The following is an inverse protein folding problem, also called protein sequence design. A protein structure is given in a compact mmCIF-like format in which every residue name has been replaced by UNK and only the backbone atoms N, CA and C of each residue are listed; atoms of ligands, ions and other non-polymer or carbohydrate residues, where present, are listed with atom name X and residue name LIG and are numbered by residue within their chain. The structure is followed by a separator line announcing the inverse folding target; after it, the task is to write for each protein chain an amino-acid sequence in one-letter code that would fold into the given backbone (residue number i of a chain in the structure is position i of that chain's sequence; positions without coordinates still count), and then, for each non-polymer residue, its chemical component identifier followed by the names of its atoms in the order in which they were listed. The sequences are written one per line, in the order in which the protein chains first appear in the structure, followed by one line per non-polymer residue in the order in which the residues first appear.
data_IF_243403176346
#
_entry.id   IF_243403176346
#
_cell.length_a   1.000
_cell.length_b   1.000
_cell.length_c   1.000
_cell.angle_alpha   90.00
_cell.angle_beta   90.00
_cell.angle_gamma   90.00
#
_symmetry.space_group_name_H-M   'P 1'
#
loop_
_entity.id
_entity.type
_entity.pdbx_description
1 polymer ?
#
# COMPACT_ATOMS: atom_id res chain seq x y z
N UNK A 1 20.65 -82.14 -29.87
CA UNK A 1 21.09 -81.64 -28.01
C UNK A 1 20.82 -80.25 -27.74
N UNK A 2 19.96 -79.47 -26.96
CA UNK A 2 19.61 -78.12 -26.97
C UNK A 2 21.10 -77.65 -25.96
N UNK A 3 21.30 -76.68 -26.40
CA UNK A 3 22.06 -76.22 -25.46
C UNK A 3 21.70 -74.12 -25.29
N UNK A 4 21.43 -74.01 -24.43
CA UNK A 4 20.79 -72.62 -24.13
C UNK A 4 21.71 -72.15 -23.32
N UNK A 5 22.10 -70.40 -24.10
CA UNK A 5 22.91 -69.65 -23.58
C UNK A 5 21.90 -69.02 -22.43
N UNK A 6 22.53 -69.52 -20.86
CA UNK A 6 21.35 -68.31 -20.21
C UNK A 6 22.60 -66.99 -19.99
N UNK A 7 22.43 -66.01 -20.12
CA UNK A 7 22.77 -64.35 -20.09
C UNK A 7 22.30 -64.16 -18.31
N UNK A 8 23.59 -64.41 -17.60
CA UNK A 8 23.52 -64.03 -16.13
C UNK A 8 23.42 -62.41 -16.39
N UNK A 9 21.74 -61.80 -15.93
CA UNK A 9 22.30 -60.19 -15.59
C UNK A 9 22.01 -60.37 -14.18
N UNK A 10 22.65 -59.69 -13.72
CA UNK A 10 22.97 -59.69 -12.22
C UNK A 10 21.69 -58.31 -11.98
N UNK A 11 20.68 -58.21 -11.08
CA UNK A 11 20.09 -57.50 -10.57
C UNK A 11 20.72 -56.74 -9.38
N UNK A 12 21.26 -55.56 -9.64
CA UNK A 12 21.87 -54.96 -8.47
C UNK A 12 20.23 -54.49 -8.17
N UNK A 13 20.11 -54.21 -6.48
CA UNK A 13 19.02 -54.59 -5.64
C UNK A 13 19.51 -52.47 -5.81
N UNK A 14 18.51 -51.51 -6.31
CA UNK A 14 18.78 -50.36 -6.06
C UNK A 14 17.51 -50.34 -4.66
N UNK A 15 18.63 -49.95 -3.54
CA UNK A 15 17.61 -49.75 -2.21
C UNK A 15 17.02 -48.22 -2.62
N UNK A 16 15.59 -47.90 -3.19
CA UNK A 16 15.24 -46.69 -3.07
C UNK A 16 15.03 -46.49 -1.60
N UNK A 17 15.60 -45.53 -1.11
CA UNK A 17 15.17 -45.03 0.54
C UNK A 17 13.87 -44.97 0.40
N UNK A 18 12.97 -45.58 1.13
CA UNK A 18 11.57 -44.83 1.11
C UNK A 18 11.69 -43.33 2.35
N UNK A 19 11.43 -42.80 1.76
CA UNK A 19 11.54 -41.12 2.70
C UNK A 19 10.41 -41.08 3.69
N UNK A 20 10.84 -41.12 5.21
CA UNK A 20 10.01 -41.75 6.05
C UNK A 20 9.20 -40.37 6.10
N UNK A 21 8.52 -39.46 5.70
CA UNK A 21 7.85 -38.61 5.83
C UNK A 21 6.59 -38.75 7.00
N UNK A 22 6.85 -37.58 8.32
CA UNK A 22 5.93 -37.71 9.86
C UNK A 22 5.08 -37.04 9.35
N UNK A 23 3.45 -37.16 9.09
CA UNK A 23 2.92 -36.52 8.16
C UNK A 23 1.75 -35.70 9.50
N UNK A 24 2.12 -36.23 10.88
CA UNK A 24 1.35 -36.10 11.81
C UNK A 24 2.19 -35.58 13.17
N UNK A 25 1.86 -34.41 13.41
CA UNK A 25 1.19 -33.73 15.00
C UNK A 25 0.03 -33.05 15.01
N UNK A 26 -0.78 -33.66 15.70
CA UNK A 26 -1.91 -32.69 16.26
C UNK A 26 -1.56 -31.50 16.83
N UNK A 27 -1.68 -30.51 16.34
CA UNK A 27 -1.30 -28.80 17.13
C UNK A 27 -0.82 -28.95 18.43
N UNK A 28 0.23 -28.22 18.22
CA UNK A 28 1.55 -28.44 19.26
C UNK A 28 1.58 -26.99 19.65
N UNK A 29 1.39 -26.17 20.64
CA UNK A 29 2.15 -24.86 21.03
C UNK A 29 3.26 -25.41 21.71
N UNK A 30 4.35 -25.01 20.88
CA UNK A 30 5.52 -25.86 21.06
C UNK A 30 6.53 -25.04 22.41
N UNK A 31 6.55 -25.69 23.79
CA UNK A 31 7.01 -25.26 24.56
C UNK A 31 8.87 -25.75 24.08
N UNK A 32 9.70 -25.17 25.22
CA UNK A 32 11.22 -25.37 25.27
C UNK A 32 11.35 -26.97 24.95
N UNK A 33 10.58 -28.06 25.90
CA UNK A 33 10.78 -28.81 26.16
C UNK A 33 10.22 -30.10 25.01
N UNK A 34 9.29 -29.35 24.04
CA UNK A 34 8.98 -30.29 22.97
C UNK A 34 10.09 -29.58 21.54
N UNK A 35 10.48 -28.62 21.84
CA UNK A 35 11.37 -27.99 20.47
C UNK A 35 12.83 -28.82 21.02
N UNK A 36 13.00 -29.38 22.14
CA UNK A 36 14.11 -29.82 22.72
C UNK A 36 13.98 -31.56 22.55
N UNK A 37 13.28 -31.94 22.69
CA UNK A 37 13.12 -32.94 22.27
C UNK A 37 11.98 -33.59 20.70
N UNK A 38 12.04 -32.60 20.13
CA UNK A 38 11.62 -32.58 18.58
C UNK A 38 12.41 -33.95 17.81
N UNK A 39 14.33 -33.95 17.45
CA UNK A 39 14.90 -34.72 17.08
C UNK A 39 14.73 -36.58 17.70
N UNK A 40 14.09 -36.59 18.64
CA UNK A 40 14.21 -37.85 19.58
C UNK A 40 12.43 -38.08 19.10
N UNK A 41 11.11 -37.20 19.26
CA UNK A 41 10.21 -37.81 19.35
C UNK A 41 9.78 -37.75 17.73
N UNK A 42 11.28 -37.30 16.59
CA UNK A 42 10.83 -37.58 15.31
C UNK A 42 12.01 -38.56 14.84
N UNK A 43 12.24 -39.15 15.18
CA UNK A 43 13.93 -39.79 14.87
C UNK A 43 13.57 -40.65 13.84
N UNK A 44 12.65 -41.43 13.51
CA UNK A 44 12.32 -41.99 12.32
C UNK A 44 11.96 -41.68 11.56
N UNK A 45 11.88 -39.97 10.96
CA UNK A 45 11.18 -39.55 9.90
C UNK A 45 12.31 -38.57 9.32
N UNK A 46 12.77 -39.09 7.92
CA UNK A 46 13.24 -38.00 6.85
C UNK A 46 12.84 -36.47 7.00
N UNK A 47 11.95 -36.04 7.13
CA UNK A 47 10.65 -34.87 7.35
C UNK A 47 9.50 -34.93 7.71
N UNK A 48 9.38 -33.73 8.23
CA UNK A 48 7.97 -33.49 9.21
C UNK A 48 7.02 -32.21 8.94
N UNK A 49 5.85 -32.79 8.87
CA UNK A 49 4.94 -31.61 7.99
C UNK A 49 3.93 -31.22 9.48
N UNK A 50 3.68 -30.34 10.16
CA UNK A 50 2.47 -29.66 11.02
C UNK A 50 1.55 -29.20 10.34
N UNK A 51 0.46 -29.75 11.21
CA UNK A 51 -0.87 -28.82 10.99
C UNK A 51 -0.55 -27.02 11.33
N UNK A 52 -0.05 -26.84 12.00
CA UNK A 52 0.12 -25.47 13.15
C UNK A 52 1.69 -25.48 13.88
N UNK A 53 2.65 -24.42 13.84
CA UNK A 53 3.74 -24.48 14.59
C UNK A 53 3.64 -23.31 15.41
N UNK A 54 3.27 -23.42 16.51
CA UNK A 54 3.33 -22.26 17.68
C UNK A 54 4.20 -22.40 18.52
N UNK A 55 4.99 -21.10 18.48
CA UNK A 55 6.37 -21.29 19.51
C UNK A 55 5.76 -20.37 20.70
N UNK A 56 6.24 -21.22 21.90
CA UNK A 56 5.24 -20.97 22.97
C UNK A 56 6.59 -20.01 23.65
N UNK A 57 6.24 -19.01 24.66
CA UNK A 57 7.68 -18.22 25.48
C UNK A 57 8.02 -19.31 26.34
N UNK A 58 8.71 -19.38 27.05
CA UNK A 58 10.07 -18.94 26.58
C UNK A 58 11.06 -19.63 25.92
N UNK A 59 10.94 -19.90 24.73
CA UNK A 59 11.66 -20.80 24.25
C UNK A 59 12.72 -20.02 23.35
N UNK A 60 14.28 -19.89 24.11
CA UNK A 60 15.37 -19.39 23.45
C UNK A 60 16.08 -20.01 22.32
N UNK A 61 15.87 -21.04 21.28
CA UNK A 61 16.61 -21.77 20.05
C UNK A 61 15.36 -22.50 19.37
N UNK A 62 15.21 -22.73 18.21
CA UNK A 62 14.84 -23.11 17.00
C UNK A 62 15.60 -24.43 16.68
N UNK A 63 16.83 -24.18 17.03
CA UNK A 63 17.60 -25.35 16.34
C UNK A 63 17.28 -27.16 16.42
N UNK A 64 16.92 -27.05 17.06
CA UNK A 64 16.26 -28.94 16.78
C UNK A 64 15.09 -28.90 15.44
N UNK A 65 14.59 -27.88 15.38
CA UNK A 65 13.07 -28.19 14.59
C UNK A 65 13.55 -28.40 13.42
N UNK A 66 15.38 -28.66 12.80
CA UNK A 66 15.54 -29.23 11.70
C UNK A 66 15.05 -29.92 10.57
N UNK A 67 14.16 -30.76 11.31
CA UNK A 67 13.47 -31.45 10.10
C UNK A 67 12.14 -31.18 9.55
N UNK A 68 12.00 -29.83 10.14
CA UNK A 68 10.73 -29.09 9.21
C UNK A 68 10.81 -28.74 8.57
N UNK A 69 9.66 -29.41 7.35
CA UNK A 69 9.54 -28.99 6.25
C UNK A 69 8.51 -28.29 5.31
N UNK A 70 7.28 -27.89 6.12
CA UNK A 70 6.30 -27.75 5.48
C UNK A 70 5.12 -27.24 7.18
N UNK A 71 4.35 -26.42 6.97
CA UNK A 71 3.08 -26.05 8.07
C UNK A 71 1.89 -25.99 6.92
N UNK A 72 0.42 -26.59 7.58
CA UNK A 72 -0.13 -26.61 6.56
C UNK A 72 -1.30 -25.80 7.25
N UNK A 73 -1.22 -24.98 8.27
CA UNK A 73 -1.80 -23.95 8.97
C UNK A 73 -0.52 -22.83 9.29
N UNK A 74 -0.63 -22.49 10.30
CA UNK A 74 -0.06 -20.60 10.60
C UNK A 74 1.50 -21.50 11.36
N UNK A 75 2.25 -20.62 11.25
CA UNK A 75 3.67 -20.56 11.88
C UNK A 75 3.30 -18.84 12.79
N UNK A 76 3.28 -19.32 13.69
CA UNK A 76 2.92 -18.33 14.55
C UNK A 76 3.98 -18.15 15.54
N UNK A 77 5.24 -17.17 15.72
CA UNK A 77 6.22 -17.09 16.63
C UNK A 77 5.56 -15.60 18.04
N UNK A 78 4.48 -15.32 18.76
CA UNK A 78 4.30 -14.43 19.23
C UNK A 78 4.87 -14.00 20.54
N UNK A 79 5.96 -12.65 20.78
CA UNK A 79 6.49 -12.54 21.77
C UNK A 79 7.62 -13.26 21.83
N UNK A 80 8.32 -13.65 21.27
CA UNK A 80 9.49 -14.38 21.20
C UNK A 80 10.53 -14.07 21.24
N UNK A 81 10.72 -12.52 22.68
CA UNK A 81 11.59 -11.82 22.69
C UNK A 81 13.21 -11.73 22.90
N UNK A 82 13.40 -13.34 23.11
CA UNK A 82 15.14 -14.06 23.56
C UNK A 82 15.64 -14.53 22.16
N UNK A 83 14.38 -14.90 21.09
CA UNK A 83 14.87 -15.26 20.42
C UNK A 83 15.74 -14.83 19.27
N UNK A 84 17.43 -14.54 18.66
CA UNK A 84 17.66 -13.95 17.98
C UNK A 84 17.65 -14.41 16.34
N UNK A 85 17.23 -15.73 16.34
CA UNK A 85 17.55 -16.44 15.02
C UNK A 85 16.00 -17.14 14.83
N UNK A 86 16.20 -17.93 13.69
CA UNK A 86 15.20 -18.80 13.35
C UNK A 86 15.80 -20.25 12.83
N UNK A 87 16.73 -20.75 13.49
CA UNK A 87 17.85 -21.16 12.75
C UNK A 87 16.81 -23.13 12.57
N UNK A 88 16.28 -23.28 13.61
CA UNK A 88 15.26 -24.54 12.99
C UNK A 88 14.59 -24.83 11.90
N UNK A 89 14.52 -24.05 11.27
CA UNK A 89 13.74 -23.64 10.36
C UNK A 89 14.18 -23.65 8.52
N UNK A 90 15.51 -24.03 8.81
CA UNK A 90 16.59 -24.29 7.38
C UNK A 90 15.81 -25.07 6.08
N UNK A 91 15.07 -25.80 6.72
CA UNK A 91 14.31 -26.84 5.94
C UNK A 91 12.70 -26.88 5.18
N UNK A 92 12.42 -25.34 5.69
CA UNK A 92 10.94 -25.55 5.73
C UNK A 92 10.92 -24.77 4.34
N UNK A 93 9.83 -25.43 3.58
CA UNK A 93 9.70 -25.09 2.12
C UNK A 93 8.47 -24.70 1.78
N UNK A 94 7.33 -24.49 2.84
CA UNK A 94 5.89 -23.95 2.49
C UNK A 94 5.39 -23.73 4.02
N UNK A 95 4.56 -22.97 3.92
CA UNK A 95 3.23 -22.51 5.13
C UNK A 95 1.97 -22.32 4.35
N UNK A 96 1.08 -22.64 4.55
CA UNK A 96 0.15 -22.85 3.50
C UNK A 96 -0.98 -21.93 4.18
N UNK A 97 -0.82 -21.59 5.50
CA UNK A 97 -1.43 -20.88 6.39
C UNK A 97 -0.75 -18.70 6.71
N UNK A 98 -0.40 -19.06 7.71
CA UNK A 98 -0.02 -17.37 8.14
C UNK A 98 1.73 -17.73 8.63
N UNK A 99 2.40 -16.46 8.37
CA UNK A 99 3.87 -16.76 8.82
C UNK A 99 3.41 -15.35 9.86
N UNK A 100 3.29 -15.80 11.34
CA UNK A 100 3.52 -14.43 11.92
C UNK A 100 4.99 -14.38 12.78
N UNK A 101 5.79 -12.96 12.97
CA UNK A 101 6.87 -13.15 13.49
C UNK A 101 6.07 -11.43 14.17
N UNK A 102 5.68 -11.83 15.69
CA UNK A 102 5.39 -10.84 16.19
C UNK A 102 6.08 -10.29 17.69
N UNK A 103 6.02 -9.32 17.87
CA UNK A 103 7.35 -9.00 19.03
C UNK A 103 8.38 -9.54 19.41
N UNK A 104 9.32 -9.68 18.54
CA UNK A 104 10.60 -10.87 18.26
C UNK A 104 11.17 -9.55 18.90
N UNK A 105 11.75 -8.53 19.97
CA UNK A 105 12.64 -7.96 19.50
C UNK A 105 14.13 -7.74 20.16
N UNK A 106 14.36 -9.36 20.22
CA UNK A 106 15.81 -9.85 19.49
C UNK A 106 16.24 -10.45 18.58
N UNK A 107 15.58 -10.12 17.30
CA UNK A 107 15.25 -11.06 16.02
C UNK A 107 16.74 -10.61 15.64
N UNK A 108 17.72 -10.73 15.05
CA UNK A 108 18.55 -10.31 14.60
C UNK A 108 18.25 -10.80 12.84
N UNK A 109 17.75 -12.18 12.40
CA UNK A 109 17.85 -12.29 11.02
C UNK A 109 16.91 -13.78 11.05
N UNK A 110 16.39 -13.44 9.92
CA UNK A 110 15.16 -14.58 9.26
C UNK A 110 16.03 -15.70 8.13
N UNK A 111 17.48 -15.49 8.17
CA UNK A 111 18.17 -16.61 7.33
C UNK A 111 17.69 -17.86 7.23
N UNK A 112 17.30 -18.46 8.18
CA UNK A 112 17.04 -19.74 8.14
C UNK A 112 15.77 -19.74 7.25
N UNK A 113 15.06 -19.34 6.73
CA UNK A 113 13.75 -19.06 5.64
C UNK A 113 14.34 -19.20 4.70
N UNK A 114 15.50 -19.43 3.77
CA UNK A 114 15.76 -19.36 2.77
C UNK A 114 15.68 -20.45 1.59
N UNK A 115 14.62 -21.75 2.18
CA UNK A 115 14.37 -22.86 1.27
C UNK A 115 12.52 -21.98 1.19
N UNK A 116 12.24 -21.29 2.44
CA UNK A 116 10.55 -21.24 1.89
C UNK A 116 10.26 -20.45 0.58
N UNK A 117 9.23 -20.93 -0.21
CA UNK A 117 9.23 -20.38 -1.31
C UNK A 117 7.77 -20.23 -1.19
N UNK A 118 6.95 -20.45 -0.77
CA UNK A 118 5.31 -20.30 -0.56
C UNK A 118 4.93 -19.88 0.91
N UNK A 119 4.07 -18.88 0.66
CA UNK A 119 3.11 -18.49 2.36
C UNK A 119 1.46 -18.43 1.33
N UNK A 120 0.79 -19.74 1.74
CA UNK A 120 -0.85 -19.19 1.28
C UNK A 120 -1.94 -18.02 2.39
N UNK A 121 -0.97 -17.52 3.55
CA UNK A 121 -1.51 -16.46 4.20
C UNK A 121 -0.83 -15.34 3.76
N UNK A 122 -0.89 -15.19 5.26
CA UNK A 122 -0.47 -13.56 5.70
C UNK A 122 0.95 -13.45 5.48
N UNK A 123 2.10 -12.96 5.60
CA UNK A 123 3.51 -12.44 6.11
C UNK A 123 3.24 -11.49 6.70
N UNK A 124 3.25 -11.37 8.06
CA UNK A 124 3.55 -10.54 9.11
C UNK A 124 4.65 -10.40 9.98
N UNK A 125 5.51 -9.44 9.61
CA UNK A 125 6.55 -8.71 10.58
C UNK A 125 6.50 -7.66 11.52
N UNK A 126 6.45 -7.91 12.25
CA UNK A 126 5.92 -6.77 13.66
C UNK A 126 6.28 -6.79 14.80
N UNK A 127 7.10 -5.49 15.14
CA UNK A 127 7.93 -4.97 16.28
C UNK A 127 9.13 -6.55 16.20
N UNK A 128 9.79 -6.59 15.00
CA UNK A 128 11.05 -7.55 15.26
C UNK A 128 11.97 -6.13 15.46
N UNK A 129 12.78 -5.70 16.63
CA UNK A 129 13.33 -4.84 17.17
C UNK A 129 14.84 -4.61 16.58
N UNK A 130 15.57 -6.03 16.48
CA UNK A 130 16.70 -5.61 15.86
C UNK A 130 16.99 -6.59 14.67
N UNK A 131 15.85 -6.72 14.00
CA UNK A 131 16.42 -7.12 12.07
C UNK A 131 16.09 -5.97 11.31
N UNK A 132 17.57 -6.29 10.70
CA UNK A 132 17.74 -5.21 9.87
C UNK A 132 17.43 -5.09 8.31
N UNK A 133 17.55 -6.85 8.11
CA UNK A 133 17.03 -6.93 6.81
C UNK A 133 15.99 -8.33 6.64
N UNK A 134 15.37 -8.75 5.69
CA UNK A 134 14.87 -9.67 5.41
C UNK A 134 15.45 -11.00 4.69
N UNK A 135 16.74 -10.69 4.56
CA UNK A 135 17.65 -11.57 4.22
C UNK A 135 17.15 -13.30 4.53
N UNK A 136 17.34 -14.14 3.81
CA UNK A 136 16.36 -15.49 4.09
C UNK A 136 14.49 -15.74 3.48
N UNK A 137 14.50 -14.99 2.75
CA UNK A 137 12.85 -14.41 2.14
C UNK A 137 13.36 -14.84 0.55
N UNK A 138 14.36 -14.70 -0.16
CA UNK A 138 14.42 -14.22 -1.40
C UNK A 138 14.06 -16.02 -2.42
N UNK A 139 13.66 -16.61 -1.65
CA UNK A 139 13.07 -17.71 -2.72
C UNK A 139 11.40 -17.34 -2.42
N UNK A 140 10.73 -16.42 -1.96
CA UNK A 140 9.55 -16.67 -1.71
C UNK A 140 9.19 -15.69 -2.96
N UNK A 141 8.04 -16.49 -3.51
CA UNK A 141 7.40 -15.92 -4.96
C UNK A 141 6.13 -15.84 -5.02
N UNK A 142 5.42 -15.79 -3.82
CA UNK A 142 3.74 -16.25 -3.82
C UNK A 142 3.49 -15.54 -2.07
N UNK A 143 2.65 -15.21 -1.75
CA UNK A 143 1.79 -14.71 -0.61
C UNK A 143 0.82 -14.15 -1.03
N UNK A 144 -0.26 -15.73 -0.31
CA UNK A 144 -1.56 -15.55 -0.67
C UNK A 144 -2.50 -14.53 -0.32
N UNK A 145 -2.00 -14.31 0.90
CA UNK A 145 -2.90 -13.21 2.01
C UNK A 145 -1.81 -11.74 2.14
N UNK A 146 -2.33 -11.30 3.00
CA UNK A 146 -1.45 -9.84 3.47
C UNK A 146 0.20 -9.75 3.25
N UNK A 147 0.74 -8.72 3.14
CA UNK A 147 2.01 -8.39 3.50
C UNK A 147 1.97 -7.28 4.69
N UNK A 148 2.52 -7.62 6.29
CA UNK A 148 2.42 -6.27 7.23
C UNK A 148 3.96 -6.49 7.26
N UNK A 149 4.50 -5.13 7.58
CA UNK A 149 5.88 -4.97 7.68
C UNK A 149 5.77 -3.97 8.82
N UNK A 150 5.83 -3.90 9.94
CA UNK A 150 5.15 -3.15 11.12
C UNK A 150 6.01 -3.09 12.33
N UNK A 151 6.67 -1.47 12.27
CA UNK A 151 7.12 -1.23 13.28
C UNK A 151 8.67 -2.29 13.88
N UNK A 152 9.52 -1.94 12.80
CA UNK A 152 10.81 -2.75 12.82
C UNK A 152 11.46 -1.87 12.56
N UNK A 153 11.73 -1.39 13.66
CA UNK A 153 12.43 0.37 14.16
C UNK A 153 13.91 0.13 13.23
N UNK A 154 14.67 -0.76 13.03
CA UNK A 154 15.61 -0.90 12.59
C UNK A 154 15.70 -1.62 10.89
N UNK A 155 14.69 -1.90 10.46
CA UNK A 155 14.32 -2.68 9.17
C UNK A 155 14.67 -1.67 8.01
N UNK A 156 16.07 -1.41 7.45
CA UNK A 156 16.77 -0.77 6.55
C UNK A 156 16.38 -1.34 4.89
N UNK A 157 16.11 -2.89 5.01
CA UNK A 157 15.91 -3.36 3.38
C UNK A 157 15.09 -4.55 3.21
N UNK A 158 14.36 -4.74 2.56
CA UNK A 158 13.61 -5.62 1.94
C UNK A 158 13.86 -5.79 0.80
N UNK A 159 14.60 -6.26 0.21
CA UNK A 159 15.64 -6.46 -1.18
C UNK A 159 15.20 -8.36 -0.99
N UNK A 160 15.17 -8.92 -0.53
CA UNK A 160 14.75 -10.20 -0.40
C UNK A 160 13.37 -10.86 -0.57
N UNK A 161 12.41 -9.87 -0.83
CA UNK A 161 10.99 -9.62 -1.71
C UNK A 161 10.52 -10.05 -3.01
N UNK A 162 12.17 -9.53 -3.48
CA UNK A 162 12.22 -9.20 -5.21
C UNK A 162 11.30 -10.51 -6.09
N UNK A 163 11.24 -11.60 -5.90
CA UNK A 163 10.82 -12.44 -6.33
C UNK A 163 9.46 -12.42 -5.95
N UNK A 164 8.75 -11.98 -5.57
CA UNK A 164 6.95 -11.82 -4.89
C UNK A 164 6.50 -10.94 -6.41
N UNK A 165 5.73 -11.86 -6.91
CA UNK A 165 4.87 -11.09 -8.17
C UNK A 165 3.58 -10.68 -8.17
N UNK A 166 3.21 -11.47 -7.16
CA UNK A 166 1.52 -11.12 -6.36
C UNK A 166 1.46 -11.24 -5.21
N UNK A 167 0.74 -10.35 -4.57
CA UNK A 167 -0.07 -10.26 -3.25
C UNK A 167 -1.64 -10.16 -3.22
N UNK A 168 -1.83 -11.41 -2.61
CA UNK A 168 -3.53 -11.70 -2.56
C UNK A 168 -3.81 -10.90 -1.81
N UNK A 169 -3.88 -9.94 -0.99
CA UNK A 169 -4.27 -9.00 -0.36
C UNK A 169 -4.04 -7.89 -0.42
N UNK A 170 -3.54 -6.85 0.89
CA UNK A 170 -3.29 -5.98 1.52
C UNK A 170 -1.58 -6.11 1.49
N UNK A 171 -0.89 -4.68 0.84
CA UNK A 171 0.90 -4.20 1.51
C UNK A 171 0.56 -2.98 1.98
N UNK A 172 1.24 -3.43 3.78
CA UNK A 172 0.95 -2.62 4.78
C UNK A 172 2.26 -2.49 5.43
N UNK A 173 2.87 -1.72 4.83
CA UNK A 173 4.34 -1.08 5.62
C UNK A 173 4.33 0.33 6.33
N UNK A 174 3.94 -0.01 7.52
CA UNK A 174 4.09 0.79 8.92
C UNK A 174 5.21 1.24 9.63
N UNK A 175 5.51 2.26 9.82
CA UNK A 175 6.23 2.53 10.98
C UNK A 175 7.97 1.91 10.82
N UNK A 176 8.27 2.03 9.53
CA UNK A 176 9.89 1.54 9.49
C UNK A 176 10.48 2.66 9.63
N UNK A 177 11.17 3.51 10.56
CA UNK A 177 11.56 4.57 10.27
C UNK A 177 13.06 4.98 9.98
N UNK A 178 13.66 3.67 9.22
CA UNK A 178 15.01 4.33 8.53
C UNK A 178 14.68 3.07 7.47
N UNK A 179 13.67 2.67 6.95
CA UNK A 179 13.05 2.30 5.89
C UNK A 179 13.59 3.53 4.49
N UNK A 180 14.72 3.29 3.79
CA UNK A 180 14.75 4.86 2.71
C UNK A 180 14.22 4.02 1.28
N UNK A 181 14.15 2.84 1.18
CA UNK A 181 13.41 2.57 -0.09
C UNK A 181 12.45 1.28 0.16
N UNK A 182 11.66 1.07 -1.18
CA UNK A 182 10.96 -0.23 -1.41
C UNK A 182 11.56 -1.18 -2.11
N UNK A 183 13.12 -1.04 -2.43
CA UNK A 183 13.40 -2.15 -3.37
C UNK A 183 13.77 -3.39 -2.54
N UNK A 184 13.12 -4.55 -3.73
CA UNK A 184 12.87 -5.61 -2.69
C UNK A 184 11.19 -6.14 -3.48
N UNK A 185 10.52 -4.82 -3.51
CA UNK A 185 9.22 -5.20 -4.23
C UNK A 185 9.24 -5.22 -5.95
N UNK A 186 9.96 -4.97 -6.53
CA UNK A 186 10.67 -4.83 -7.59
C UNK A 186 9.62 -5.70 -8.97
N UNK A 187 9.57 -6.79 -8.58
CA UNK A 187 8.62 -7.81 -8.64
C UNK A 187 7.28 -8.00 -8.77
N UNK A 188 6.43 -7.28 -8.01
CA UNK A 188 5.11 -6.50 -7.53
C UNK A 188 4.77 -5.82 -8.64
N UNK A 189 3.02 -6.48 -9.51
CA UNK A 189 2.83 -5.99 -10.29
C UNK A 189 1.35 -5.49 -10.33
N UNK A 190 0.85 -6.62 -8.79
CA UNK A 190 -0.72 -5.83 -8.61
C UNK A 190 -0.39 -6.27 -6.96
N UNK A 191 -1.53 -5.87 -6.75
CA UNK A 191 -1.91 -5.82 -5.32
C UNK A 191 -3.67 -5.83 -5.24
N UNK A 192 -4.17 -7.11 -5.05
CA UNK A 192 -5.32 -7.41 -4.42
C UNK A 192 -6.54 -6.49 -3.98
N UNK A 193 -5.41 -6.15 -2.61
CA UNK A 193 -5.97 -5.40 -1.60
C UNK A 193 -5.68 -4.05 -1.49
N UNK A 194 -5.72 -3.56 -0.47
CA UNK A 194 -5.03 -2.00 -0.25
C UNK A 194 -3.76 -2.11 -0.29
N UNK A 195 -2.72 -0.87 -1.17
CA UNK A 195 -1.64 -0.79 -0.55
C UNK A 195 -1.50 0.69 0.14
N UNK A 196 -0.66 0.55 1.41
CA UNK A 196 -0.67 1.71 2.85
C UNK A 196 0.59 1.53 2.79
N UNK A 197 1.24 2.63 2.66
CA UNK A 197 2.16 3.29 3.03
C UNK A 197 2.15 4.12 3.91
N UNK A 198 2.69 4.28 5.51
CA UNK A 198 2.27 4.85 6.65
C UNK A 198 3.24 4.93 7.62
N UNK A 199 3.80 6.02 7.99
CA UNK A 199 3.89 6.42 9.33
C UNK A 199 5.86 5.85 9.06
N UNK A 200 6.19 5.78 7.78
CA UNK A 200 8.27 5.64 7.57
C UNK A 200 8.48 6.60 7.32
N UNK A 201 9.51 7.00 8.34
CA UNK A 201 9.88 8.62 8.72
C UNK A 201 11.01 8.71 7.15
N UNK A 202 11.89 8.13 6.84
CA UNK A 202 13.00 7.99 6.32
C UNK A 202 12.78 7.62 4.81
N UNK A 203 11.51 7.39 4.03
CA UNK A 203 11.39 6.75 2.76
C UNK A 203 11.22 8.16 1.84
N UNK A 204 11.95 7.99 1.25
CA UNK A 204 12.07 8.95 0.05
C UNK A 204 10.90 9.05 -1.21
N UNK A 205 10.72 7.58 -1.50
CA UNK A 205 9.44 7.71 -2.61
C UNK A 205 9.38 6.14 -2.88
N UNK A 206 8.72 5.57 -3.77
CA UNK A 206 8.20 4.31 -4.18
C UNK A 206 9.19 3.30 -5.00
N UNK A 207 10.71 3.89 -5.15
CA UNK A 207 11.37 2.94 -6.13
C UNK A 207 11.72 1.57 -5.44
N UNK A 208 11.53 0.49 -6.66
CA UNK A 208 10.83 -1.09 -6.33
C UNK A 208 9.30 -1.24 -6.71
N UNK A 209 8.46 -0.23 -6.47
CA UNK A 209 7.04 -0.97 -7.32
C UNK A 209 6.99 -0.06 -9.20
N UNK A 210 8.08 0.05 -9.48
CA UNK A 210 8.42 0.07 -11.06
C UNK A 210 7.33 -0.74 -12.15
N UNK A 211 6.92 -1.95 -11.15
CA UNK A 211 6.20 -2.90 -12.40
C UNK A 211 4.41 -3.02 -11.44
N UNK A 212 4.42 -2.03 -10.52
CA UNK A 212 2.98 -2.09 -10.08
C UNK A 212 2.01 -1.09 -10.92
N UNK A 213 0.99 -1.74 -11.63
CA UNK A 213 0.24 -1.60 -12.49
C UNK A 213 -1.36 -1.11 -12.05
N UNK A 214 -1.38 -1.94 -10.79
CA UNK A 214 -3.27 -1.83 -10.38
C UNK A 214 -3.11 -2.34 -8.70
N UNK A 215 -3.73 -1.12 -8.35
CA UNK A 215 -4.79 -1.65 -6.72
C UNK A 215 -5.54 -1.66 -6.71
N UNK A 216 -6.34 -3.16 -6.14
CA UNK A 216 -7.76 -3.28 -6.45
C UNK A 216 -8.20 -2.74 -5.07
N UNK A 217 -7.79 -2.18 -4.15
CA UNK A 217 -8.29 -1.29 -3.22
C UNK A 217 -7.55 -0.31 -3.05
N UNK A 218 -7.47 0.57 -1.71
CA UNK A 218 -7.10 1.40 -1.67
C UNK A 218 -5.48 1.91 -1.72
N UNK A 219 -5.39 2.98 -1.72
CA UNK A 219 -3.69 3.67 -1.88
C UNK A 219 -3.86 4.91 -0.90
N UNK A 220 -2.89 4.12 0.71
CA UNK A 220 -3.36 5.39 1.62
C UNK A 220 -1.38 5.06 1.94
N UNK A 221 -1.35 7.01 1.40
CA UNK A 221 0.29 7.35 1.48
C UNK A 221 0.35 8.44 3.18
N UNK A 222 0.71 7.97 4.10
CA UNK A 222 0.56 9.02 5.06
C UNK A 222 1.87 9.08 6.25
N UNK A 223 2.17 10.20 6.35
CA UNK A 223 3.22 10.58 7.36
C UNK A 223 4.47 10.29 7.07
N UNK A 224 5.15 10.06 6.03
CA UNK A 224 5.92 9.45 5.59
C UNK A 224 6.89 10.95 5.53
N UNK A 225 7.73 11.43 6.45
CA UNK A 225 8.27 12.95 7.06
C UNK A 225 8.96 13.32 5.60
N UNK A 226 9.94 12.30 4.78
CA UNK A 226 10.96 12.37 3.92
C UNK A 226 10.26 11.94 2.06
N UNK A 227 9.10 11.31 2.29
CA UNK A 227 8.73 11.36 1.03
C UNK A 227 8.36 12.79 0.14
N UNK A 228 9.09 12.57 -0.85
CA UNK A 228 9.07 13.69 -1.89
C UNK A 228 8.34 13.83 -3.33
N UNK A 229 8.17 12.39 -3.50
CA UNK A 229 7.37 12.20 -4.90
C UNK A 229 7.06 10.96 -5.27
N UNK A 230 6.08 10.55 -5.93
CA UNK A 230 5.43 9.42 -6.36
C UNK A 230 6.48 8.61 -7.66
N UNK A 231 8.00 9.03 -7.33
CA UNK A 231 9.01 7.81 -8.30
C UNK A 231 8.81 6.26 -8.57
N UNK A 232 8.90 5.53 -8.92
CA UNK A 232 8.35 4.34 -8.65
C UNK A 232 7.00 3.40 -9.16
N UNK A 233 5.95 4.76 -8.98
CA UNK A 233 4.87 4.34 -9.47
C UNK A 233 4.29 4.29 -11.09
N UNK A 234 5.32 4.43 -11.92
CA UNK A 234 5.01 4.78 -13.50
C UNK A 234 3.57 4.49 -13.81
N UNK A 235 3.82 3.15 -13.85
CA UNK A 235 2.85 2.15 -14.21
C UNK A 235 1.60 2.22 -13.75
N UNK A 236 1.55 2.47 -12.46
CA UNK A 236 -0.17 2.62 -12.21
C UNK A 236 -1.10 3.07 -12.95
N UNK A 237 -1.80 2.10 -12.78
CA UNK A 237 -2.84 3.04 -14.29
C UNK A 237 -4.15 3.35 -13.81
N UNK A 238 -4.47 2.23 -12.56
CA UNK A 238 -5.79 2.57 -11.59
C UNK A 238 -6.00 2.34 -10.09
N UNK A 239 -6.73 3.06 -9.29
CA UNK A 239 -6.92 2.48 -8.12
C UNK A 239 -8.55 2.23 -7.72
N UNK A 240 -8.70 0.95 -7.20
CA UNK A 240 -9.67 0.63 -7.34
C UNK A 240 -11.07 0.75 -6.18
N UNK A 241 -10.11 1.90 -5.35
CA UNK A 241 -10.88 2.53 -4.31
C UNK A 241 -10.47 3.68 -4.00
N UNK A 242 -10.23 4.12 -2.98
CA UNK A 242 -9.69 5.75 -1.93
C UNK A 242 -8.38 5.65 -2.38
N UNK A 243 -7.87 6.76 -3.03
CA UNK A 243 -6.30 7.28 -3.34
C UNK A 243 -6.59 8.53 -2.11
N UNK A 244 -5.58 8.14 -1.12
CA UNK A 244 -5.72 9.20 -0.03
C UNK A 244 -4.04 9.34 0.30
N UNK A 245 -3.57 10.85 0.24
CA UNK A 245 -2.16 11.01 0.60
C UNK A 245 -2.44 12.63 1.50
N UNK A 246 -1.94 11.96 2.76
CA UNK A 246 -2.04 13.07 3.99
C UNK A 246 -0.85 13.03 4.42
N UNK A 247 -0.19 14.07 5.31
CA UNK A 247 0.47 14.14 6.40
C UNK A 247 2.08 13.95 5.64
N UNK A 248 2.24 13.94 4.42
CA UNK A 248 3.69 14.07 3.87
C UNK A 248 4.58 15.38 3.88
N UNK A 249 5.27 15.60 4.68
CA UNK A 249 5.61 16.95 5.01
C UNK A 249 6.40 17.44 4.19
N UNK A 250 7.47 16.63 3.41
CA UNK A 250 8.12 17.18 2.16
C UNK A 250 7.86 16.77 0.94
N UNK A 251 6.68 16.16 0.63
CA UNK A 251 6.26 15.89 -1.14
C UNK A 251 5.98 17.02 -1.82
N UNK A 252 6.23 17.74 -2.73
CA UNK A 252 6.41 18.29 -3.30
C UNK A 252 5.63 18.02 -4.39
N UNK A 253 5.35 17.11 -5.22
CA UNK A 253 4.01 17.05 -6.28
C UNK A 253 3.99 15.19 -6.37
N UNK A 254 3.05 15.39 -7.52
CA UNK A 254 3.08 13.78 -7.95
C UNK A 254 3.42 12.93 -9.05
N UNK A 255 5.04 13.31 -9.52
CA UNK A 255 5.81 13.11 -10.10
C UNK A 255 5.95 11.76 -10.16
N UNK A 256 6.21 10.54 -11.61
CA UNK A 256 5.77 8.93 -10.83
C UNK A 256 4.45 8.12 -11.31
N UNK A 257 3.60 8.91 -11.25
CA UNK A 257 2.24 8.74 -11.34
C UNK A 257 1.47 9.08 -13.18
N UNK A 258 2.61 9.30 -14.04
CA UNK A 258 1.64 9.66 -15.58
C UNK A 258 1.28 8.56 -16.03
N UNK A 259 1.10 7.25 -15.69
CA UNK A 259 -0.18 6.35 -16.29
C UNK A 259 -1.50 6.44 -15.27
N UNK A 260 -1.84 6.97 -14.62
CA UNK A 260 -2.81 7.10 -13.58
C UNK A 260 -4.06 7.55 -14.14
N UNK A 261 -4.57 6.91 -15.03
CA UNK A 261 -6.37 7.27 -15.13
C UNK A 261 -7.48 7.38 -15.09
N UNK A 262 -7.79 6.70 -13.88
CA UNK A 262 -8.98 6.61 -13.00
C UNK A 262 -8.36 6.01 -11.16
N UNK A 263 -9.77 6.74 -10.74
CA UNK A 263 -9.94 6.25 -9.49
C UNK A 263 -11.03 6.06 -9.08
N UNK A 264 -11.18 4.71 -8.85
CA UNK A 264 -12.98 3.86 -8.71
C UNK A 264 -13.66 4.84 -7.45
N UNK A 265 -12.90 5.26 -6.06
CA UNK A 265 -13.24 5.65 -4.91
C UNK A 265 -12.96 7.60 -4.86
N UNK A 266 -12.82 8.03 -3.54
CA UNK A 266 -12.30 9.45 -3.66
C UNK A 266 -10.79 9.93 -3.55
N UNK A 267 -10.72 10.91 -4.00
CA UNK A 267 -8.92 11.65 -4.07
C UNK A 267 -8.99 12.32 -2.98
N UNK A 268 -8.43 12.29 -1.70
CA UNK A 268 -8.24 12.63 -0.49
C UNK A 268 -6.12 13.14 -0.34
N UNK A 269 -6.29 14.66 -0.98
CA UNK A 269 -5.07 15.05 -0.70
C UNK A 269 -5.23 16.17 0.37
N UNK A 270 -4.48 16.09 1.36
CA UNK A 270 -4.40 16.73 2.56
C UNK A 270 -3.12 17.02 3.71
N UNK A 271 -2.75 17.60 4.31
CA UNK A 271 -1.76 18.46 5.37
C UNK A 271 -0.52 17.68 4.67
N UNK A 272 -0.01 18.44 2.85
CA UNK A 272 1.21 17.74 2.49
C UNK A 272 1.90 19.31 2.30
N UNK A 273 2.28 20.04 3.54
CA UNK A 273 2.81 21.09 3.78
C UNK A 273 3.67 21.86 2.62
N UNK A 274 5.04 21.08 1.77
CA UNK A 274 5.58 21.63 0.60
C UNK A 274 4.72 21.16 -0.90
N UNK A 275 3.97 20.67 -0.86
CA UNK A 275 2.67 20.42 -1.90
C UNK A 275 2.47 21.64 -2.82
N UNK A 276 2.88 21.55 -3.94
CA UNK A 276 2.59 22.93 -4.65
C UNK A 276 2.41 23.02 -6.03
N UNK A 277 1.74 21.51 -6.71
CA UNK A 277 1.18 21.46 -8.00
C UNK A 277 0.86 19.64 -8.26
N UNK A 278 0.15 19.59 -8.96
CA UNK A 278 -0.41 17.91 -9.39
C UNK A 278 0.34 17.42 -10.19
N UNK A 279 1.90 17.85 -10.79
CA UNK A 279 2.65 17.27 -11.73
C UNK A 279 2.85 15.67 -11.77
N UNK A 280 2.33 14.83 -12.54
CA UNK A 280 2.56 13.79 -12.49
C UNK A 280 0.96 13.08 -12.45
N UNK A 281 -0.08 13.77 -12.58
CA UNK A 281 -1.11 13.19 -12.66
C UNK A 281 -2.22 13.69 -13.77
N UNK A 282 -1.05 13.87 -14.93
CA UNK A 282 -2.15 14.49 -16.32
C UNK A 282 -2.88 13.98 -17.08
N UNK A 283 -3.06 12.44 -17.02
CA UNK A 283 -3.94 11.37 -17.14
C UNK A 283 -4.96 11.18 -16.64
N UNK A 284 -4.96 11.43 -15.57
CA UNK A 284 -6.36 11.67 -14.56
C UNK A 284 -7.29 11.46 -14.89
N UNK A 285 -8.07 11.13 -15.59
CA UNK A 285 -9.51 11.41 -15.84
C UNK A 285 -10.60 11.15 -15.34
N UNK A 286 -10.79 10.70 -14.43
CA UNK A 286 -12.19 10.26 -13.59
C UNK A 286 -11.66 9.88 -12.14
N UNK A 287 -12.38 10.54 -11.44
CA UNK A 287 -12.45 10.25 -10.17
C UNK A 287 -14.12 10.16 -9.83
N UNK A 288 -14.49 8.84 -9.72
CA UNK A 288 -15.93 8.16 -9.18
C UNK A 288 -16.39 8.76 -8.20
N UNK A 289 -15.71 8.88 -7.10
CA UNK A 289 -15.76 9.58 -5.74
C UNK A 289 -15.73 11.20 -5.46
N UNK A 290 -15.21 11.35 -4.49
CA UNK A 290 -15.12 12.82 -4.56
C UNK A 290 -13.47 12.59 -4.27
N UNK A 291 -13.55 14.56 -4.96
CA UNK A 291 -12.33 14.49 -4.67
C UNK A 291 -12.05 15.95 -3.58
N UNK A 292 -10.84 16.17 -2.23
CA UNK A 292 -10.63 16.52 -1.59
C UNK A 292 -9.81 17.42 -1.43
N UNK A 293 -9.33 18.69 -2.03
CA UNK A 293 -7.91 19.02 -1.65
C UNK A 293 -8.16 20.11 -0.57
N UNK A 294 -7.18 19.84 0.55
CA UNK A 294 -7.52 20.59 1.81
C UNK A 294 -6.18 20.69 2.38
N UNK A 295 -6.03 22.21 3.25
CA UNK A 295 -5.00 22.14 4.22
C UNK A 295 -3.42 21.75 3.80
N UNK A 296 -3.55 22.37 2.38
CA UNK A 296 -1.83 22.13 1.82
C UNK A 296 -1.79 23.57 1.27
N UNK A 297 -0.83 24.38 2.68
CA UNK A 297 -0.68 25.50 2.34
C UNK A 297 0.05 26.10 1.14
N UNK A 298 1.30 25.55 0.45
CA UNK A 298 2.05 25.70 -0.43
C UNK A 298 1.35 25.69 -1.59
N UNK A 299 0.21 25.02 -1.77
CA UNK A 299 -0.21 24.38 -3.36
C UNK A 299 -0.64 26.05 -3.69
N UNK A 300 -0.29 26.01 -5.07
CA UNK A 300 -0.02 27.42 -5.53
C UNK A 300 -1.35 27.01 -6.81
N UNK A 301 -1.14 26.03 -7.19
CA UNK A 301 -1.46 25.28 -8.82
C UNK A 301 -2.32 24.28 -8.55
N UNK A 302 -3.51 23.98 -9.20
CA UNK A 302 -3.96 22.76 -9.82
C UNK A 302 -3.17 22.07 -11.04
N UNK A 303 -2.13 22.64 -11.62
CA UNK A 303 -1.86 22.15 -13.07
C UNK A 303 -1.22 21.03 -12.56
N UNK A 304 -1.50 19.66 -14.14
CA UNK A 304 -1.23 18.49 -13.70
C UNK A 304 -3.11 17.59 -13.85
N UNK A 305 -3.80 18.48 -12.98
CA UNK A 305 -5.15 18.02 -13.35
C UNK A 305 -6.17 18.21 -14.74
N UNK A 306 -5.01 18.87 -15.57
CA UNK A 306 -5.76 19.29 -16.62
C UNK A 306 -6.53 18.17 -18.07
N UNK A 307 -6.39 16.63 -17.44
CA UNK A 307 -7.25 16.09 -17.95
C UNK A 307 -8.35 15.42 -17.12
N UNK A 308 -8.78 15.81 -16.22
CA UNK A 308 -9.87 15.44 -15.06
C UNK A 308 -11.13 15.72 -15.48
N UNK A 309 -11.84 15.32 -16.14
CA UNK A 309 -13.30 15.31 -16.98
C UNK A 309 -14.42 15.43 -15.51
N UNK A 310 -13.95 14.07 -14.83
CA UNK A 310 -15.26 13.27 -13.90
C UNK A 310 -14.81 13.61 -12.27
N UNK A 311 -15.68 14.43 -11.07
CA UNK A 311 -15.99 13.79 -10.21
C UNK A 311 -17.44 13.36 -10.23
N UNK A 312 -17.19 12.59 -9.52
CA UNK A 312 -18.88 11.25 -9.49
C UNK A 312 -19.50 11.84 -8.43
N UNK A 313 -18.99 12.35 -7.40
CA UNK A 313 -19.68 12.99 -6.00
C UNK A 313 -19.28 14.63 -6.07
N UNK A 314 -18.51 15.05 -5.31
CA UNK A 314 -18.02 16.42 -4.69
C UNK A 314 -16.53 16.97 -4.95
N UNK A 315 -16.53 18.11 -4.93
CA UNK A 315 -15.17 18.94 -5.63
C UNK A 315 -14.98 19.26 -4.53
N UNK A 316 -14.18 19.07 -3.33
CA UNK A 316 -13.73 19.80 -2.02
C UNK A 316 -12.36 20.75 -2.39
N UNK A 317 -12.23 21.94 -2.47
CA UNK A 317 -11.16 22.82 -2.06
C UNK A 317 -10.71 23.53 -1.12
N UNK A 318 -10.65 23.45 -0.16
CA UNK A 318 -10.78 24.47 1.24
C UNK A 318 -9.27 23.85 1.83
N UNK A 319 -9.17 25.62 2.20
CA UNK A 319 -7.64 25.93 3.06
C UNK A 319 -6.42 25.81 2.10
N UNK A 320 -6.53 26.02 0.69
CA UNK A 320 -5.00 25.82 0.19
C UNK A 320 -4.71 27.55 0.24
N UNK A 321 -3.60 28.25 1.41
CA UNK A 321 -3.70 29.45 1.24
C UNK A 321 -2.95 30.38 0.36
N UNK A 322 -2.31 29.47 -0.72
CA UNK A 322 -1.58 29.75 -1.66
C UNK A 322 -2.41 29.78 -3.22
N UNK A 323 -3.27 29.25 -3.25
CA UNK A 323 -4.12 28.91 -4.11
C UNK A 323 -4.69 29.86 -5.13
N UNK A 324 -4.18 30.57 -5.79
CA UNK A 324 -4.87 31.86 -6.59
C UNK A 324 -5.92 31.52 -7.58
N UNK A 325 -6.01 30.42 -8.17
CA UNK A 325 -7.30 30.25 -8.99
C UNK A 325 -7.23 28.77 -9.25
N UNK A 326 -8.73 28.29 -9.82
CA UNK A 326 -8.46 26.82 -10.28
C UNK A 326 -7.88 26.19 -11.53
N UNK A 327 -6.80 26.96 -12.11
CA UNK A 327 -6.57 26.61 -13.88
C UNK A 327 -5.81 25.32 -13.42
N UNK A 328 -6.17 24.30 -14.36
CA UNK A 328 -5.41 22.66 -14.19
C UNK A 328 -7.01 21.79 -13.89
N UNK A 329 -8.03 22.54 -14.01
CA UNK A 329 -9.42 21.98 -13.81
C UNK A 329 -10.32 22.03 -15.27
N UNK A 330 -9.40 23.18 -16.12
CA UNK A 330 -9.93 22.94 -17.32
C UNK A 330 -10.88 22.18 -18.27
N UNK A 331 -11.08 21.07 -18.01
CA UNK A 331 -11.63 19.66 -18.51
C UNK A 331 -13.09 19.41 -17.97
N UNK A 332 -12.63 19.58 -16.74
CA UNK A 332 -13.87 19.21 -15.36
C UNK A 332 -15.63 19.75 -16.08
N UNK A 333 -16.14 18.42 -16.53
CA UNK A 333 -17.41 18.65 -17.17
C UNK A 333 -18.47 18.41 -15.55
N UNK A 334 -17.91 17.15 -15.08
CA UNK A 334 -19.22 16.68 -14.27
C UNK A 334 -18.84 16.24 -12.60
N UNK A 335 -19.92 17.57 -12.02
CA UNK A 335 -19.62 17.39 -10.62
C UNK A 335 -20.66 17.49 -9.82
N UNK A 336 -21.05 17.21 -8.99
CA UNK A 336 -22.55 16.83 -7.93
C UNK A 336 -22.52 18.10 -7.02
N UNK A 337 -21.43 18.15 -6.33
CA UNK A 337 -21.09 19.48 -5.31
C UNK A 337 -20.33 20.07 -5.44
N UNK A 338 -19.97 21.31 -4.90
CA UNK A 338 -18.82 22.23 -5.57
C UNK A 338 -18.75 22.74 -3.67
N UNK A 339 -17.29 22.78 -3.39
CA UNK A 339 -17.25 23.19 -1.91
C UNK A 339 -16.22 24.12 -2.05
N UNK A 340 -15.80 25.24 -2.02
CA UNK A 340 -14.49 26.01 -2.02
C UNK A 340 -14.77 27.06 -0.99
N UNK A 341 -13.89 26.86 -0.15
CA UNK A 341 -13.79 27.29 0.98
C UNK A 341 -11.89 27.34 2.19
N UNK A 342 -12.26 28.82 2.63
CA UNK A 342 -10.94 29.22 3.17
C UNK A 342 -9.75 29.25 2.67
N UNK A 343 -9.26 29.48 0.72
CA UNK A 343 -8.70 30.04 0.23
C UNK A 343 -8.06 31.26 0.61
N UNK A 344 -7.29 31.59 1.05
CA UNK A 344 -7.28 33.19 1.28
C UNK A 344 -6.56 33.96 0.10
N UNK A 345 -5.63 33.30 -0.70
CA UNK A 345 -5.64 33.72 -2.04
C UNK A 345 -6.13 33.43 -2.94
N UNK A 346 -7.42 32.92 -3.14
CA UNK A 346 -8.45 32.90 -4.29
C UNK A 346 -9.23 33.62 -4.78
N UNK A 347 -8.47 34.31 -6.18
CA UNK A 347 -8.75 35.41 -6.51
C UNK A 347 -9.85 34.91 -7.42
N UNK A 348 -10.12 34.12 -8.35
CA UNK A 348 -11.20 33.51 -9.01
C UNK A 348 -11.53 32.16 -9.22
N UNK A 349 -12.54 31.82 -9.54
CA UNK A 349 -12.73 29.96 -9.69
C UNK A 349 -12.67 30.10 -11.49
N UNK A 350 -11.38 31.13 -12.00
CA UNK A 350 -11.02 30.41 -13.28
C UNK A 350 -10.36 28.69 -13.36
N UNK A 351 -11.24 28.35 -14.90
CA UNK A 351 -10.29 27.21 -14.99
C UNK A 351 -11.61 25.91 -14.15
N UNK A 352 -12.43 26.84 -14.10
CA UNK A 352 -14.04 25.38 -14.02
C UNK A 352 -15.01 25.75 -15.16
N UNK A 353 -14.60 26.38 -16.29
CA UNK A 353 -15.51 26.68 -17.73
C UNK A 353 -16.13 25.57 -17.92
N UNK A 354 -15.89 24.93 -17.71
CA UNK A 354 -16.32 23.44 -18.65
C UNK A 354 -17.68 22.64 -17.82
N UNK A 355 -17.46 22.97 -16.62
CA UNK A 355 -18.41 22.53 -15.89
C UNK A 355 -19.95 22.74 -16.47
N UNK A 356 -20.65 21.84 -16.31
CA UNK A 356 -21.75 21.81 -16.63
C UNK A 356 -23.02 21.60 -15.76
N UNK A 357 -24.26 22.75 -15.94
CA UNK A 357 -24.38 23.28 -14.46
C UNK A 357 -25.73 21.95 -14.79
N UNK A 358 -26.15 21.06 -15.67
CA UNK A 358 -26.65 19.56 -15.81
C UNK A 358 -26.63 19.10 -14.44
N UNK A 359 -26.60 18.34 -13.67
CA UNK A 359 -25.86 17.60 -12.65
C UNK A 359 -25.51 17.82 -11.40
N UNK A 360 -25.01 19.18 -11.33
CA UNK A 360 -24.67 19.82 -9.95
C UNK A 360 -26.04 20.41 -8.96
N UNK A 361 -25.95 19.65 -7.94
CA UNK A 361 -26.80 19.85 -6.74
C UNK A 361 -26.53 20.94 -6.31
N UNK A 362 -25.43 21.22 -5.64
CA UNK A 362 -25.22 22.01 -4.40
C UNK A 362 -23.74 22.83 -4.97
N UNK A 363 -23.55 24.23 -4.50
CA UNK A 363 -22.49 25.04 -4.71
C UNK A 363 -22.36 25.99 -3.18
N UNK A 364 -21.02 25.57 -2.69
CA UNK A 364 -20.86 25.89 -1.43
C UNK A 364 -19.43 26.73 -1.79
N UNK A 365 -19.74 28.30 -2.13
CA UNK A 365 -18.51 29.44 -1.76
C UNK A 365 -18.61 30.16 -0.61
N UNK A 366 -17.30 29.95 0.23
CA UNK A 366 -17.57 30.82 1.07
C UNK A 366 -15.68 31.22 2.18
N UNK A 367 -16.29 32.30 2.68
CA UNK A 367 -14.88 32.37 3.32
C UNK A 367 -13.34 32.55 2.32
N UNK A 368 -13.85 33.25 0.91
CA UNK A 368 -12.27 33.13 0.30
C UNK A 368 -12.10 34.68 -0.01
N UNK A 369 -11.41 35.75 1.08
CA UNK A 369 -11.86 36.84 0.93
C UNK A 369 -10.76 37.39 -0.06
N UNK A 370 -10.22 37.22 -0.95
CA UNK A 370 -9.62 37.61 -2.36
C UNK A 370 -10.55 37.31 -3.45
N UNK A 371 -11.74 35.95 -3.53
CA UNK A 371 -11.98 35.58 -4.40
C UNK A 371 -13.02 36.81 -5.13
N UNK A 372 -12.69 37.28 -6.51
CA UNK A 372 -13.64 38.32 -6.92
C UNK A 372 -14.32 38.21 -8.20
N UNK A 373 -14.05 36.61 -8.66
CA UNK A 373 -14.18 36.57 -9.95
C UNK A 373 -14.83 35.06 -10.00
N UNK A 374 -16.03 35.67 -10.05
CA UNK A 374 -16.65 33.54 -9.87
C UNK A 374 -18.04 33.75 -10.73
N UNK A 375 -18.44 33.95 -11.62
CA UNK A 375 -19.99 34.78 -13.00
C UNK A 375 -19.37 34.06 -14.14
N UNK A 376 -18.66 32.80 -13.58
CA UNK A 376 -18.57 31.58 -14.97
C UNK A 376 -19.90 31.48 -15.24
N UNK A 377 -20.20 31.00 -16.65
CA UNK A 377 -21.43 30.77 -17.48
C UNK A 377 -22.10 30.27 -17.14
N UNK A 378 -22.19 28.74 -16.50
CA UNK A 378 -22.55 27.49 -15.85
C UNK A 378 -22.92 28.01 -14.53
N UNK A 379 -22.59 28.94 -13.94
CA UNK A 379 -23.09 28.81 -12.44
C UNK A 379 -23.94 29.75 -12.39
N UNK A 380 -23.69 30.59 -13.43
CA UNK A 380 -24.57 32.17 -13.87
C UNK A 380 -26.10 30.95 -14.02
N UNK A 381 -26.26 30.58 -15.35
CA UNK A 381 -26.89 29.34 -15.70
C UNK A 381 -27.61 28.66 -14.59
N UNK A 382 -27.37 28.03 -13.76
CA UNK A 382 -27.29 27.35 -12.32
C UNK A 382 -28.41 27.78 -11.69
N UNK A 383 -27.14 28.88 -11.02
CA UNK A 383 -28.47 29.91 -10.09
C UNK A 383 -29.78 30.59 -11.06
N UNK A 384 -29.83 31.17 -12.17
CA UNK A 384 -31.12 31.16 -13.46
C UNK A 384 -32.19 30.33 -12.70
N UNK A 385 -31.97 29.10 -12.99
CA UNK A 385 -32.14 27.65 -13.45
C UNK A 385 -32.78 27.24 -11.37
N UNK A 386 -32.64 28.35 -10.60
CA UNK A 386 -33.29 28.04 -9.27
C UNK A 386 -32.42 26.97 -8.20
N UNK A 387 -30.69 26.63 -8.92
CA UNK A 387 -29.82 25.81 -8.49
C UNK A 387 -29.49 26.54 -6.40
N UNK A 388 -29.15 25.34 -6.11
CA UNK A 388 -29.02 25.82 -4.56
C UNK A 388 -27.72 25.75 -4.21
N UNK A 389 -27.43 26.95 -4.04
CA UNK A 389 -26.17 27.80 -3.49
C UNK A 389 -26.16 28.71 -2.08
N UNK A 390 -24.96 28.28 -1.49
CA UNK A 390 -24.80 29.34 -0.10
C UNK A 390 -23.26 30.06 -0.41
N UNK A 391 -23.55 31.16 -0.89
CA UNK A 391 -22.15 32.14 -1.02
C UNK A 391 -22.16 33.28 -0.31
N UNK A 392 -20.96 33.26 0.52
CA UNK A 392 -20.76 34.20 1.53
C UNK A 392 -19.46 34.60 2.01
N UNK A 393 -19.01 35.72 2.50
CA UNK A 393 -17.28 36.01 2.91
C UNK A 393 -16.10 36.05 1.74
N UNK A 394 -16.97 36.14 0.52
CA UNK A 394 -15.45 36.63 -0.25
C UNK A 394 -15.60 38.19 -1.07
N UNK A 395 -15.23 38.31 -1.77
CA UNK A 395 -15.14 39.97 -2.63
C UNK A 395 -15.72 40.01 -3.29
N UNK A 396 -15.97 41.40 -3.51
CA UNK A 396 -16.44 41.58 -5.11
C UNK A 396 -18.11 41.49 -5.80
N UNK A 397 -18.03 40.48 -6.72
CA UNK A 397 -19.12 40.35 -7.67
C UNK A 397 -19.48 38.89 -6.64
N UNK A 398 -18.58 37.98 -5.81
CA UNK A 398 -18.69 36.73 -5.28
C UNK A 398 -18.83 36.95 -3.77
N UNK A 399 -19.15 38.56 -2.86
CA UNK A 399 -19.14 38.50 -1.96
C UNK A 399 -20.52 37.90 -1.37
N UNK A 400 -21.30 37.75 -1.76
CA UNK A 400 -22.39 36.86 -1.60
C UNK A 400 -23.10 36.67 -2.35
N UNK A 401 -24.56 35.17 -2.06
CA UNK A 401 -25.57 34.87 -3.25
C UNK A 401 -25.87 36.35 -4.04
N UNK A 402 -26.47 37.50 -3.70
CA UNK A 402 -27.25 38.59 -4.07
C UNK A 402 -26.08 39.39 -4.97
N UNK A 403 -24.86 39.43 -5.04
CA UNK A 403 -23.44 40.28 -5.02
C UNK A 403 -23.37 39.32 -6.25
N UNK A 404 -23.39 37.91 -6.67
CA UNK A 404 -22.82 37.04 -7.65
C UNK A 404 -24.43 37.04 -8.40
N UNK A 405 -25.47 37.37 -8.01
CA UNK A 405 -26.84 37.11 -9.07
C UNK A 405 -26.85 38.68 -9.72
N UNK A 406 -26.25 39.23 -9.43
CA UNK A 406 -26.10 41.06 -9.71
C UNK A 406 -24.82 40.87 -10.68
N UNK A 407 -24.15 39.98 -10.55
CA UNK A 407 -23.04 40.05 -12.06
C UNK A 407 -23.08 38.80 -12.76
N UNK A 408 -24.23 38.53 -12.74
CA UNK A 408 -24.67 37.52 -13.99
C UNK A 408 -25.83 37.95 -14.64
N UNK A 409 -26.24 39.00 -14.59
CA UNK A 409 -27.25 40.13 -15.07
C UNK A 409 -26.28 40.78 -15.97
#
# INVERSE_FOLDING_TARGET
MKKYLFSLFLFGFCFAKIEAQCVFGSFGVLSVLEVNHFPEDYASCDSVVFAMVHIARPVLHTDSLYLLVGVEQDLLMPGCIHLKNLNGFQNLKYVYGDVLLYGMDSLETVEALSSLSYIGGDLSIVSCGELTNLSGLESLTEIGGDVHLFYNEKLEDISALSSVDVVGGDVFIKGNPVLESLEGLEGLQQVNGDLRIVDNASLVNFSGLENLQEVSGRVIVRNNAALHDFSGLENLMGIGSDFIVSGNAALWDFSGLPSLELVQGSVLLSQNATLSAFTGLEHLQIVEGSVRIAENPSLSSLAGLDSLEEVGRSLYISSNASLENLSGLGALQQIHTLVIGGNEALQSLEGLEAVLPLGVQKVYIKDNPQLAFCDLEWLCTYLSNGGAADIAGNASACADLNALSGACE
#
